data_IF_372069670497
#
_entry.id   IF_372069670497
#
_cell.length_a   1.000
_cell.length_b   1.000
_cell.length_c   1.000
_cell.angle_alpha   90.00
_cell.angle_beta   90.00
_cell.angle_gamma   90.00
#
_symmetry.space_group_name_H-M   'P 1'
#
loop_
_entity.id
_entity.type
_entity.pdbx_description
1 polymer ?
#
# COMPACT_ATOMS: atom_id res chain seq x y z
N UNK A 1 30.96 -7.52 -14.03
CA UNK A 1 29.91 -8.21 -13.76
C UNK A 1 30.11 -8.66 -12.53
N UNK A 2 29.01 -7.35 -11.82
CA UNK A 2 28.69 -6.94 -10.48
C UNK A 2 27.61 -8.69 -10.13
N UNK A 3 27.86 -9.43 -9.35
CA UNK A 3 26.91 -10.34 -8.75
C UNK A 3 25.67 -9.40 -7.65
N UNK A 4 24.61 -9.60 -8.59
CA UNK A 4 23.22 -9.17 -7.95
C UNK A 4 23.41 -10.20 -6.38
N UNK A 5 23.73 -8.67 -5.48
CA UNK A 5 23.71 -9.34 -4.12
C UNK A 5 22.27 -9.57 -3.90
N UNK A 6 21.64 -10.25 -3.33
CA UNK A 6 20.54 -10.37 -2.92
C UNK A 6 20.78 -9.98 -1.56
N UNK A 7 19.92 -8.47 -1.64
CA UNK A 7 19.48 -7.66 -0.52
C UNK A 7 18.25 -8.01 -0.17
N UNK A 8 18.10 -8.44 1.62
CA UNK A 8 17.25 -8.71 1.83
C UNK A 8 16.26 -7.39 1.99
N UNK A 9 15.32 -7.56 1.62
CA UNK A 9 13.90 -6.27 2.06
C UNK A 9 14.56 -5.32 3.55
N UNK A 10 14.49 -4.47 3.22
CA UNK A 10 15.03 -3.60 4.91
C UNK A 10 13.62 -3.20 5.52
N UNK A 11 12.90 -2.77 4.67
CA UNK A 11 11.37 -1.94 5.05
C UNK A 11 10.67 -2.47 4.03
N UNK A 12 8.99 -2.70 4.54
CA UNK A 12 7.92 -2.75 4.07
C UNK A 12 7.20 -1.32 4.11
N UNK A 13 6.42 -0.76 3.11
CA UNK A 13 5.02 0.44 3.00
C UNK A 13 4.17 0.39 2.54
N UNK A 14 3.16 0.05 3.28
CA UNK A 14 2.22 -0.24 2.70
C UNK A 14 1.27 0.64 2.38
N UNK A 15 0.84 0.69 0.78
CA UNK A 15 0.39 1.78 0.23
C UNK A 15 -1.23 1.50 0.09
N UNK A 16 -1.86 2.62 0.21
CA UNK A 16 -3.22 2.28 0.32
C UNK A 16 -3.96 3.77 -0.55
N UNK A 17 -4.66 3.96 -2.16
CA UNK A 17 -5.12 5.07 -2.64
C UNK A 17 -6.66 5.40 -2.89
N UNK A 18 -7.24 6.40 -2.27
CA UNK A 18 -8.52 7.11 -2.50
C UNK A 18 -8.66 7.69 -4.08
N UNK A 19 -9.41 7.56 -4.85
CA UNK A 19 -9.52 8.00 -6.25
C UNK A 19 -11.08 8.48 -6.27
N UNK A 20 -11.02 9.04 -7.33
CA UNK A 20 -12.14 10.26 -7.42
C UNK A 20 -13.48 9.59 -8.62
N UNK A 21 -13.30 8.42 -9.17
CA UNK A 21 -14.22 7.65 -10.25
C UNK A 21 -14.92 7.13 -10.11
N UNK A 22 -15.94 6.54 -10.75
CA UNK A 22 -16.23 5.33 -11.55
C UNK A 22 -17.31 5.78 -12.55
N UNK A 23 -16.39 6.24 -13.58
CA UNK A 23 -16.84 6.49 -14.68
C UNK A 23 -16.22 5.09 -15.50
N UNK A 24 -15.73 4.28 -15.43
CA UNK A 24 -15.03 3.44 -15.98
C UNK A 24 -13.87 4.04 -16.44
N UNK A 25 -13.39 5.36 -16.64
CA UNK A 25 -12.31 5.36 -17.63
C UNK A 25 -10.73 6.37 -17.07
N UNK A 26 -10.19 4.96 -17.07
CA UNK A 26 -9.02 5.10 -16.06
C UNK A 26 -8.08 6.82 -16.52
N UNK A 27 -8.52 7.23 -17.59
CA UNK A 27 -8.00 8.44 -17.94
C UNK A 27 -8.69 9.57 -17.04
N UNK A 28 -9.53 9.70 -16.40
CA UNK A 28 -10.22 10.41 -15.31
C UNK A 28 -10.07 10.37 -14.22
N UNK A 29 -9.21 9.10 -13.90
CA UNK A 29 -9.06 9.08 -12.77
C UNK A 29 -8.17 9.78 -12.05
N UNK A 30 -8.09 10.36 -10.48
CA UNK A 30 -7.39 11.59 -10.14
C UNK A 30 -7.60 11.14 -8.50
N UNK A 31 -6.38 10.97 -7.84
CA UNK A 31 -6.56 10.72 -6.31
C UNK A 31 -6.49 11.79 -5.60
N UNK A 32 -7.58 11.57 -4.29
CA UNK A 32 -8.27 11.62 -3.03
C UNK A 32 -7.71 11.96 -2.10
N UNK A 33 -6.75 10.83 -1.43
CA UNK A 33 -6.17 10.97 0.09
C UNK A 33 -4.87 9.14 -0.82
N UNK A 34 -3.73 9.95 -0.01
CA UNK A 34 -2.59 8.66 -0.31
C UNK A 34 -2.46 8.27 1.45
N UNK A 35 -2.21 7.23 1.37
CA UNK A 35 -1.58 6.86 3.06
C UNK A 35 -0.54 5.72 2.52
N UNK A 36 0.63 5.91 3.63
CA UNK A 36 1.28 4.95 3.20
C UNK A 36 2.46 4.77 4.98
N UNK A 37 2.37 3.57 5.34
CA UNK A 37 2.76 2.74 6.41
C UNK A 37 3.83 2.13 6.21
N UNK A 38 5.21 2.66 6.57
CA UNK A 38 6.05 2.01 6.66
C UNK A 38 7.27 1.75 7.93
N UNK A 39 7.43 0.02 8.09
CA UNK A 39 7.90 -0.38 9.10
C UNK A 39 9.17 -0.99 8.63
N UNK A 40 9.74 -1.50 9.33
CA UNK A 40 11.24 -2.15 8.64
C UNK A 40 11.20 -3.59 9.14
N UNK A 41 11.69 -4.63 8.37
CA UNK A 41 11.13 -5.82 7.83
C UNK A 41 11.53 -6.82 9.13
N UNK A 42 12.68 -6.40 9.93
CA UNK A 42 12.73 -7.28 11.38
C UNK A 42 11.71 -7.36 11.99
N UNK A 43 10.67 -6.45 12.48
CA UNK A 43 9.48 -6.18 13.31
C UNK A 43 8.26 -7.52 12.82
N UNK A 44 8.70 -7.81 10.87
CA UNK A 44 7.69 -9.01 10.55
C UNK A 44 8.52 -10.70 11.11
N UNK A 45 9.60 -10.55 11.75
CA UNK A 45 10.35 -11.68 12.34
C UNK A 45 9.49 -11.50 13.69
N UNK A 46 8.00 -11.95 13.56
CA UNK A 46 7.82 -12.13 15.00
C UNK A 46 7.10 -13.87 15.27
N UNK A 47 6.89 -14.38 16.67
CA UNK A 47 6.66 -15.36 16.79
C UNK A 47 5.20 -15.17 16.13
N UNK A 48 4.63 -16.54 15.64
CA UNK A 48 3.78 -16.72 15.29
C UNK A 48 2.46 -16.60 16.03
N UNK A 49 1.16 -15.48 15.94
CA UNK A 49 0.09 -15.13 17.18
C UNK A 49 -0.31 -16.55 17.02
N UNK A 50 -0.54 -17.41 18.14
CA UNK A 50 -1.10 -18.61 18.66
C UNK A 50 -2.95 -18.19 18.45
N UNK A 51 -3.44 -18.23 17.68
CA UNK A 51 -4.97 -18.91 17.69
C UNK A 51 -5.44 -19.80 18.50
N UNK A 52 -6.23 -19.47 19.32
CA UNK A 52 -6.96 -20.45 20.06
C UNK A 52 -8.51 -20.54 19.27
N UNK A 53 -9.04 -21.55 19.75
CA UNK A 53 -11.04 -21.59 19.82
C UNK A 53 -11.42 -20.69 20.13
N UNK A 54 -11.33 -19.91 21.24
CA UNK A 54 -11.73 -18.67 21.87
C UNK A 54 -11.36 -17.62 21.17
N UNK A 55 -9.91 -17.10 20.87
CA UNK A 55 -9.89 -15.67 20.27
C UNK A 55 -10.30 -15.39 19.55
N UNK A 56 -10.79 -14.11 19.55
CA UNK A 56 -11.95 -13.28 18.81
C UNK A 56 -10.12 -13.24 17.34
N UNK A 57 -10.51 -12.97 16.18
CA UNK A 57 -9.73 -12.58 14.88
C UNK A 57 -8.58 -11.73 15.11
N UNK A 58 -7.65 -12.06 15.52
CA UNK A 58 -6.27 -11.67 16.28
C UNK A 58 -5.48 -11.00 15.09
N UNK A 59 -6.51 -9.71 14.87
CA UNK A 59 -5.44 -8.09 14.43
C UNK A 59 -3.97 -8.38 14.89
N UNK A 60 -2.77 -8.85 14.42
CA UNK A 60 -1.21 -8.57 14.55
C UNK A 60 -1.42 -6.94 15.39
N UNK A 61 -0.47 -6.86 16.42
CA UNK A 61 -0.19 -5.51 16.57
C UNK A 61 0.29 -4.78 15.69
N UNK A 62 0.13 -3.36 15.55
CA UNK A 62 0.58 -3.16 14.54
C UNK A 62 2.53 -2.86 15.14
N UNK A 63 3.51 -3.12 13.81
CA UNK A 63 4.90 -2.30 14.18
C UNK A 63 5.08 -1.29 15.35
N UNK A 64 5.81 -1.74 16.14
CA UNK A 64 6.36 -0.32 17.35
C UNK A 64 7.40 0.55 16.42
N UNK A 65 8.00 0.01 14.95
CA UNK A 65 8.69 1.05 14.32
C UNK A 65 7.74 1.95 13.17
N UNK A 66 6.34 1.79 13.46
CA UNK A 66 5.76 2.56 12.30
C UNK A 66 5.88 3.98 12.31
N UNK A 67 6.02 4.42 10.75
CA UNK A 67 6.07 5.86 10.21
C UNK A 67 4.67 5.52 9.56
N UNK A 68 4.33 6.68 9.41
CA UNK A 68 3.26 7.50 8.60
C UNK A 68 3.13 8.18 8.20
N UNK A 69 2.61 8.26 6.28
CA UNK A 69 2.65 9.56 5.77
C UNK A 69 0.78 9.45 5.02
N UNK A 70 -0.10 10.06 5.45
CA UNK A 70 -1.53 10.36 4.70
C UNK A 70 -1.68 12.01 4.22
N UNK A 71 -1.75 12.25 2.62
CA UNK A 71 -2.10 12.95 3.02
C UNK A 71 -3.34 13.46 1.77
N UNK A 72 -4.34 13.90 2.04
CA UNK A 72 -5.50 14.76 1.27
C UNK A 72 -5.31 15.29 0.03
N UNK A 73 -5.91 15.10 -1.11
CA UNK A 73 -5.46 15.36 -2.08
C UNK A 73 -6.44 16.22 -2.86
N UNK A 74 -6.30 17.68 -3.48
CA UNK A 74 -7.55 18.18 -4.49
C UNK A 74 -7.23 17.41 -5.40
N UNK A 75 -8.39 16.52 -6.18
CA UNK A 75 -8.55 15.79 -7.41
C UNK A 75 -8.40 16.84 -8.86
N UNK A 76 -9.10 17.57 -8.36
CA UNK A 76 -9.13 18.97 -9.73
C UNK A 76 -10.04 18.16 -10.43
N UNK A 77 -11.01 17.48 -10.13
CA UNK A 77 -11.97 16.97 -10.85
C UNK A 77 -13.21 16.76 -10.24
N UNK A 78 -14.50 16.09 -10.55
CA UNK A 78 -15.43 16.48 -9.96
C UNK A 78 -15.26 14.44 -9.58
N UNK A 79 -15.73 15.08 -8.42
CA UNK A 79 -15.49 13.20 -7.04
C UNK A 79 -17.13 12.89 -7.27
N UNK A 80 -17.25 11.76 -8.24
CA UNK A 80 -18.94 11.00 -8.29
C UNK A 80 -19.43 10.86 -6.98
N UNK A 81 -20.20 11.05 -6.86
CA UNK A 81 -21.36 10.42 -5.53
C UNK A 81 -20.62 8.43 -5.00
N UNK A 82 -20.91 7.92 -6.03
CA UNK A 82 -20.37 6.49 -5.39
C UNK A 82 -18.82 6.63 -4.89
N UNK A 83 -17.77 7.25 -5.36
CA UNK A 83 -16.58 7.53 -4.64
C UNK A 83 -16.94 8.13 -3.30
N UNK A 84 -18.03 9.23 -3.43
CA UNK A 84 -18.09 10.03 -2.09
C UNK A 84 -18.68 8.97 -0.78
N UNK A 85 -19.64 7.75 -1.41
CA UNK A 85 -20.04 7.06 -0.69
C UNK A 85 -19.08 6.12 -0.20
N UNK A 86 -18.34 5.31 -0.69
CA UNK A 86 -17.42 4.70 -0.61
C UNK A 86 -16.34 5.08 0.67
N UNK A 87 -15.45 6.65 0.04
CA UNK A 87 -14.46 7.43 1.06
C UNK A 87 -15.11 8.37 1.77
N UNK A 88 -15.87 8.40 1.48
CA UNK A 88 -16.97 9.59 2.93
C UNK A 88 -16.12 11.36 2.33
N UNK A 89 -15.50 11.14 0.90
CA UNK A 89 -14.54 12.24 0.30
C UNK A 89 -15.44 12.93 -0.36
N UNK A 90 -15.67 14.49 -0.61
CA UNK A 90 -16.41 15.31 -1.91
C UNK A 90 -16.01 16.51 -2.28
N UNK A 91 -16.02 16.84 -2.82
CA UNK A 91 -14.95 18.20 -3.52
C UNK A 91 -15.30 19.36 -2.93
N UNK A 92 -16.19 19.74 -2.29
CA UNK A 92 -16.34 20.69 -0.65
C UNK A 92 -15.15 20.82 0.26
N UNK A 93 -15.37 19.74 0.77
CA UNK A 93 -13.91 18.89 1.75
C UNK A 93 -12.65 19.33 0.96
N UNK A 94 -12.60 18.83 -0.08
CA UNK A 94 -11.06 18.95 -0.90
C UNK A 94 -10.68 20.26 -1.60
N UNK A 95 -11.89 21.53 -1.60
CA UNK A 95 -11.17 22.30 -2.22
C UNK A 95 -10.09 23.20 -1.67
N UNK A 96 -9.94 23.27 -0.93
CA UNK A 96 -8.92 24.17 -0.17
C UNK A 96 -7.53 23.31 -0.03
N UNK A 97 -7.55 21.97 -0.42
CA UNK A 97 -6.40 21.38 -0.29
C UNK A 97 -5.26 21.22 -1.28
N UNK A 98 -4.35 20.84 -1.21
CA UNK A 98 -2.98 20.88 -2.08
C UNK A 98 -3.70 19.95 -3.54
N UNK A 99 -3.47 19.76 -4.57
CA UNK A 99 -3.32 19.18 -5.39
C UNK A 99 -2.07 17.80 -5.63
N UNK A 100 -2.19 17.07 -6.58
CA UNK A 100 -0.72 16.35 -6.54
C UNK A 100 0.30 17.22 -7.14
N UNK A 101 1.16 17.57 -6.69
CA UNK A 101 2.36 18.27 -7.58
C UNK A 101 3.68 17.89 -6.66
N UNK A 102 4.71 18.60 -7.38
CA UNK A 102 6.00 18.17 -6.93
C UNK A 102 6.31 18.46 -5.66
N UNK A 103 6.03 19.20 -4.74
CA UNK A 103 5.83 19.21 -3.26
C UNK A 103 5.36 17.53 -2.82
N UNK A 104 4.33 17.55 -3.28
CA UNK A 104 3.44 16.19 -2.91
C UNK A 104 4.86 14.80 -3.23
N UNK A 105 5.00 14.86 -4.42
CA UNK A 105 5.76 13.85 -4.69
C UNK A 105 7.32 13.90 -4.01
N UNK A 106 7.66 14.88 -3.52
CA UNK A 106 9.44 15.43 -2.59
C UNK A 106 8.60 14.08 -1.13
N UNK A 107 7.41 14.94 -0.80
CA UNK A 107 6.93 14.33 0.42
C UNK A 107 7.07 12.60 0.24
N UNK A 108 6.94 12.35 -0.92
CA UNK A 108 6.32 10.24 -0.38
C UNK A 108 7.98 10.19 -1.53
N UNK A 109 8.81 10.40 -1.66
CA UNK A 109 10.51 10.57 -1.86
C UNK A 109 11.28 10.44 -0.57
N UNK A 110 11.12 11.55 0.17
CA UNK A 110 11.71 11.78 1.50
C UNK A 110 11.31 10.71 2.37
N UNK A 111 9.97 10.38 2.48
CA UNK A 111 9.74 9.20 2.94
C UNK A 111 10.03 7.67 3.02
N UNK A 112 10.09 7.57 1.67
CA UNK A 112 10.71 6.29 1.14
C UNK A 112 12.51 6.00 1.43
N UNK A 113 12.86 6.85 1.41
CA UNK A 113 14.45 7.45 1.53
C UNK A 113 14.95 7.44 2.85
N UNK A 114 13.79 7.87 3.88
CA UNK A 114 13.92 7.90 5.34
C UNK A 114 14.23 6.46 5.80
N UNK A 115 13.07 5.09 5.01
CA UNK A 115 13.13 4.02 5.48
C UNK A 115 14.65 3.22 5.91
N UNK A 116 14.86 2.20 6.39
CA UNK A 116 15.56 0.91 5.75
C UNK A 116 15.43 0.54 4.70
N UNK A 117 16.54 0.46 3.73
CA UNK A 117 16.54 0.49 2.25
C UNK A 117 16.87 -1.40 2.42
N UNK A 118 16.74 -2.09 0.96
CA UNK A 118 16.01 -1.23 -0.01
C UNK A 118 14.29 -1.52 0.22
N UNK A 119 13.67 -0.78 0.02
CA UNK A 119 12.54 -0.69 0.49
C UNK A 119 11.13 -1.56 -0.69
N UNK A 120 9.82 -2.26 -0.12
CA UNK A 120 8.86 -2.89 -0.77
C UNK A 120 7.35 -2.05 -0.61
N UNK A 121 6.97 -1.69 -1.75
CA UNK A 121 6.08 -0.75 -1.54
C UNK A 121 4.86 -2.42 -1.55
N UNK A 122 3.72 -2.07 -1.01
CA UNK A 122 2.42 -3.46 -0.64
C UNK A 122 1.67 -2.51 -1.34
N UNK A 123 0.50 -3.05 -1.96
CA UNK A 123 -0.66 -2.38 -2.22
C UNK A 123 -1.64 -3.60 -2.69
N UNK A 124 -2.84 -3.67 -1.99
CA UNK A 124 -3.98 -4.50 -2.47
C UNK A 124 -4.29 -4.45 -4.21
N UNK A 125 -4.30 -5.46 -4.81
CA UNK A 125 -4.54 -5.42 -6.06
C UNK A 125 -3.49 -4.00 -6.96
N UNK A 126 -2.58 -3.83 -6.48
CA UNK A 126 -1.62 -2.69 -6.27
C UNK A 126 -1.01 -2.82 -8.19
N UNK A 127 -0.73 -4.24 -8.76
CA UNK A 127 -0.41 -3.79 -10.02
C UNK A 127 -1.46 -3.50 -11.38
N UNK A 128 -2.54 -3.81 -10.77
CA UNK A 128 -3.70 -3.12 -11.66
C UNK A 128 -4.58 -1.59 -11.34
N UNK A 129 -3.97 -1.06 -10.17
CA UNK A 129 -4.57 0.14 -9.26
C UNK A 129 -3.16 1.04 -8.85
N UNK A 130 -2.94 0.90 -7.77
CA UNK A 130 -2.28 1.67 -6.86
C UNK A 130 -0.97 1.73 -7.75
N UNK A 131 -0.49 0.96 -7.84
CA UNK A 131 0.83 1.04 -8.77
C UNK A 131 1.32 1.90 -10.17
N UNK A 132 0.05 1.83 -10.82
CA UNK A 132 0.11 2.36 -12.12
C UNK A 132 -0.31 3.96 -11.96
N UNK A 133 -1.39 4.20 -11.19
CA UNK A 133 -1.78 5.50 -10.32
C UNK A 133 -0.33 6.14 -10.04
N UNK A 134 0.04 6.04 -9.16
CA UNK A 134 1.45 6.11 -8.70
C UNK A 134 2.46 6.25 -9.66
N UNK A 135 2.87 5.61 -10.50
CA UNK A 135 3.79 5.79 -11.74
C UNK A 135 3.36 6.98 -12.80
N UNK A 136 2.04 6.64 -13.18
CA UNK A 136 1.23 7.82 -14.01
C UNK A 136 1.93 9.47 -13.02
N UNK A 137 1.34 9.87 -12.01
CA UNK A 137 1.39 10.72 -10.99
C UNK A 137 2.79 11.34 -11.03
N UNK A 138 4.08 10.68 -10.87
CA UNK A 138 5.35 10.46 -10.84
C UNK A 138 5.38 11.23 -12.63
N UNK A 139 5.02 10.37 -13.41
CA UNK A 139 5.77 10.43 -15.20
C UNK A 139 5.11 11.93 -15.13
N UNK A 140 4.12 12.22 -15.02
CA UNK A 140 3.29 13.45 -15.54
C UNK A 140 3.88 14.62 -14.63
N UNK A 141 4.54 14.67 -13.81
CA UNK A 141 5.90 15.40 -13.46
C UNK A 141 7.42 15.60 -13.74
N UNK A 142 7.55 14.73 -14.10
CA UNK A 142 8.91 14.16 -14.80
C UNK A 142 9.95 13.16 -14.00
N UNK A 143 9.33 13.09 -12.61
CA UNK A 143 10.09 12.72 -11.44
C UNK A 143 9.98 11.46 -11.90
N UNK A 144 10.62 10.15 -10.65
CA UNK A 144 10.61 9.39 -10.24
C UNK A 144 11.09 8.84 -8.98
N UNK A 145 10.19 7.56 -8.76
CA UNK A 145 10.73 6.88 -7.57
C UNK A 145 12.06 6.34 -7.35
N UNK A 146 12.75 6.02 -5.85
CA UNK A 146 14.05 5.91 -5.82
C UNK A 146 14.26 4.40 -6.69
N UNK A 147 15.53 4.05 -7.04
CA UNK A 147 15.85 2.80 -7.75
C UNK A 147 15.71 1.69 -6.75
N UNK A 148 15.80 1.41 -5.56
CA UNK A 148 16.00 0.90 -4.63
C UNK A 148 14.52 0.35 -3.87
N UNK A 149 13.58 1.10 -4.89
CA UNK A 149 11.98 0.63 -4.39
C UNK A 149 11.42 -0.93 -4.99
N UNK A 150 11.41 -1.73 -4.39
CA UNK A 150 10.39 -2.59 -4.83
C UNK A 150 8.83 -2.53 -4.70
N UNK A 151 8.49 -3.60 -5.52
CA UNK A 151 6.33 -3.55 -5.25
C UNK A 151 6.28 -4.41 -5.31
N UNK A 152 5.39 -5.19 -4.51
CA UNK A 152 4.61 -6.59 -4.16
C UNK A 152 2.96 -6.23 -3.76
N UNK A 153 2.44 -6.88 -5.18
CA UNK A 153 0.55 -6.79 -4.83
C UNK A 153 0.57 -7.67 -4.01
N UNK A 154 -0.19 -7.31 -2.70
CA UNK A 154 -0.58 -8.65 -1.76
C UNK A 154 -1.79 -9.48 -2.08
N UNK A 155 -2.66 -8.84 -3.10
CA UNK A 155 -3.48 -10.02 -3.48
C UNK A 155 -2.60 -11.36 -3.97
N UNK A 156 -1.52 -11.32 -4.99
CA UNK A 156 -0.84 -12.31 -5.08
C UNK A 156 -0.08 -13.02 -4.26
N UNK A 157 0.34 -12.40 -3.11
CA UNK A 157 1.17 -12.64 -2.09
C UNK A 157 -0.11 -13.25 -0.89
N UNK A 158 -0.98 -13.06 -0.34
CA UNK A 158 -1.77 -13.87 0.25
C UNK A 158 -2.79 -14.98 -0.32
N UNK A 159 -2.88 -15.07 -1.32
CA UNK A 159 -3.06 -16.43 -2.76
C UNK A 159 -1.79 -17.41 -2.69
N UNK A 160 -0.69 -16.65 -2.54
CA UNK A 160 0.78 -18.02 -2.64
C UNK A 160 0.40 -18.51 -1.22
N UNK A 161 0.49 -17.32 -0.29
CA UNK A 161 0.38 -18.09 1.17
C UNK A 161 -0.76 -18.57 1.47
N UNK A 162 -1.30 -18.62 1.33
CA UNK A 162 -2.54 -19.47 1.62
C UNK A 162 -2.72 -20.75 1.12
N UNK A 163 -2.37 -20.76 -0.04
CA UNK A 163 -1.70 -22.48 -0.93
C UNK A 163 -0.93 -22.95 -0.64
N UNK A 164 0.39 -22.14 0.12
CA UNK A 164 1.85 -22.91 0.51
C UNK A 164 1.20 -24.09 1.30
N UNK A 165 1.54 -25.16 1.10
CA UNK A 165 1.50 -26.44 1.91
C UNK A 165 2.25 -26.42 2.82
N UNK A 166 3.32 -25.34 3.23
CA UNK A 166 4.25 -25.06 4.76
C UNK A 166 3.33 -24.60 6.00
N UNK A 167 2.91 -23.52 4.57
CA UNK A 167 1.45 -22.82 5.89
C UNK A 167 0.61 -23.78 6.58
N UNK A 168 -0.22 -24.09 5.75
CA UNK A 168 -1.42 -25.01 5.85
C UNK A 168 -0.64 -26.20 6.77
N UNK A 169 0.00 -26.74 6.81
CA UNK A 169 0.91 -27.97 7.76
C UNK A 169 1.35 -27.30 9.08
N UNK A 170 2.04 -26.26 8.72
CA UNK A 170 2.44 -25.59 10.51
C UNK A 170 1.24 -24.78 11.17
N UNK A 171 0.49 -25.78 12.68
CA UNK A 171 -0.76 -25.47 13.01
C UNK A 171 -0.60 -23.68 13.83
N UNK A 172 -1.02 -22.82 13.22
CA UNK A 172 -0.94 -21.41 13.87
C UNK A 172 -2.51 -21.53 14.79
N UNK A 173 -2.89 -22.93 14.69
CA UNK A 173 -4.43 -22.89 14.95
C UNK A 173 -4.97 -24.17 13.92
N UNK A 174 -6.40 -23.89 14.12
CA UNK A 174 -7.58 -25.15 13.40
C UNK A 174 -7.87 -24.98 11.94
N UNK A 175 -7.59 -23.10 11.51
CA UNK A 175 -8.20 -22.64 10.52
C UNK A 175 -6.75 -22.71 9.52
N UNK A 176 -7.98 -23.03 7.99
CA UNK A 176 -7.09 -22.63 6.69
C UNK A 176 -7.12 -21.09 6.38
N UNK A 177 -6.00 -20.05 6.58
CA UNK A 177 -6.31 -19.09 6.27
C UNK A 177 -6.92 -19.36 4.81
N UNK A 178 -7.97 -19.00 4.68
CA UNK A 178 -8.49 -18.86 3.17
C UNK A 178 -9.12 -17.42 3.04
N UNK A 179 -8.25 -16.45 2.95
CA UNK A 179 -9.04 -15.63 2.03
C UNK A 179 -9.77 -15.65 1.51
N UNK A 180 -11.29 -14.38 1.51
CA UNK A 180 -12.09 -14.23 0.31
C UNK A 180 -11.20 -13.25 -0.93
N UNK A 181 -11.05 -13.54 -2.09
CA UNK A 181 -10.37 -12.90 -2.75
C UNK A 181 -11.01 -12.41 -3.51
N UNK A 182 -11.67 -11.21 -3.88
CA UNK A 182 -12.55 -10.65 -4.93
C UNK A 182 -11.65 -9.67 -5.88
#
# INVERSE_FOLDING_TARGET
MSKTENRRIGSFVVLDLETSTYDGNLRNLSIMELTMYGFPAKDLQTDPIRVTRTSEMCVPPPSPNLNKLTLIINPRRVIYPKSTDSTGLDNNMLENESHFDENCACLIVNFLNRLPQPVCLVAHNGDRHDFLIVKNMFNKLSMKLPNNIHFVDSLHAFRRIDFDPTFQTRPNGKYTPKGVYM
#
